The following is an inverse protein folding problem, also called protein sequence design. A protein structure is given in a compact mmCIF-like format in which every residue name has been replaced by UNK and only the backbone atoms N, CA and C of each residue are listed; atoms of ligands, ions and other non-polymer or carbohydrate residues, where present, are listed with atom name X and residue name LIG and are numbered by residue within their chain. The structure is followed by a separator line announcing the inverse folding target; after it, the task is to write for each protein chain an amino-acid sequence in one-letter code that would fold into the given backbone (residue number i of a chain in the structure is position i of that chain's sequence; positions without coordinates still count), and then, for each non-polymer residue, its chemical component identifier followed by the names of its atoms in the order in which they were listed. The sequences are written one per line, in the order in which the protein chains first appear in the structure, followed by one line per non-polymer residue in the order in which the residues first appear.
data_IF_221525482715
#
_entry.id   IF_221525482715
#
_cell.length_a   1.000
_cell.length_b   1.000
_cell.length_c   1.000
_cell.angle_alpha   90.00
_cell.angle_beta   90.00
_cell.angle_gamma   90.00
#
_symmetry.space_group_name_H-M   'P 1'
#
loop_
_entity.id
_entity.type
_entity.pdbx_description
1 polymer ?
#
# COMPACT_ATOMS: atom_id res chain seq x y z
N UNK A 1 -6.80 12.73 -46.05
CA UNK A 1 -5.97 12.18 -44.69
C UNK A 1 -6.56 12.88 -43.64
N UNK A 2 -7.53 12.14 -43.17
CA UNK A 2 -8.03 13.28 -42.21
C UNK A 2 -7.57 13.08 -40.88
N UNK A 3 -7.00 13.66 -39.90
CA UNK A 3 -5.99 13.34 -38.74
C UNK A 3 -7.25 13.57 -37.41
N UNK A 4 -7.74 12.06 -37.47
CA UNK A 4 -8.58 12.07 -35.90
C UNK A 4 -7.61 12.86 -34.99
N UNK A 5 -8.21 14.16 -34.46
CA UNK A 5 -7.97 14.68 -33.27
C UNK A 5 -8.16 13.82 -32.19
N UNK A 6 -6.95 13.32 -31.61
CA UNK A 6 -7.61 12.09 -30.25
C UNK A 6 -7.84 13.17 -29.32
N UNK A 7 -9.26 12.73 -28.70
CA UNK A 7 -9.95 13.83 -28.01
C UNK A 7 -9.04 13.42 -26.68
N UNK A 8 -8.24 14.22 -26.21
CA UNK A 8 -7.98 14.25 -24.71
C UNK A 8 -8.61 13.04 -23.21
N UNK A 9 -8.05 12.36 -22.87
CA UNK A 9 -8.54 11.42 -22.24
C UNK A 9 -9.64 12.62 -21.19
N UNK A 10 -11.00 11.69 -20.98
CA UNK A 10 -11.82 12.88 -20.09
C UNK A 10 -11.14 12.88 -18.35
N UNK A 11 -10.14 13.51 -18.34
CA UNK A 11 -9.80 14.18 -16.82
C UNK A 11 -10.69 14.14 -15.97
N UNK A 12 -10.75 13.86 -14.90
CA UNK A 12 -11.99 13.91 -13.74
C UNK A 12 -11.75 15.71 -13.41
N UNK A 13 -12.97 16.17 -14.18
CA UNK A 13 -12.94 17.63 -13.90
C UNK A 13 -13.82 18.48 -13.30
N UNK A 14 -14.87 17.31 -12.68
CA UNK A 14 -16.04 18.00 -11.68
C UNK A 14 -15.38 17.41 -10.19
N UNK A 15 -15.19 18.39 -8.77
CA UNK A 15 -15.35 17.90 -7.68
C UNK A 15 -16.25 16.84 -7.35
N UNK A 16 -17.86 16.91 -7.84
CA UNK A 16 -18.38 16.04 -7.88
C UNK A 16 -18.10 14.30 -8.27
N UNK A 17 -17.60 14.49 -9.21
CA UNK A 17 -17.22 13.23 -9.86
C UNK A 17 -16.25 12.42 -9.02
N UNK A 18 -14.96 14.12 -8.81
CA UNK A 18 -13.91 13.55 -7.92
C UNK A 18 -14.44 12.74 -6.33
N UNK A 19 -15.18 13.37 -5.38
CA UNK A 19 -15.50 13.10 -4.68
C UNK A 19 -16.67 11.42 -4.31
N UNK A 20 -16.99 11.81 -5.21
CA UNK A 20 -18.63 10.22 -5.62
C UNK A 20 -17.37 8.90 -5.78
N UNK A 21 -16.21 9.33 -6.37
CA UNK A 21 -15.28 7.95 -6.90
C UNK A 21 -13.97 7.96 -5.51
N UNK A 22 -13.81 9.04 -5.19
CA UNK A 22 -13.13 9.37 -3.85
C UNK A 22 -13.61 8.53 -2.43
N UNK A 23 -15.18 8.59 -2.30
CA UNK A 23 -15.98 7.88 -1.58
C UNK A 23 -16.30 6.71 -1.47
N UNK A 24 -16.43 6.13 -2.93
CA UNK A 24 -16.35 4.33 -3.20
C UNK A 24 -15.49 3.75 -3.07
N UNK A 25 -14.11 4.75 -3.43
CA UNK A 25 -12.50 3.43 -2.48
C UNK A 25 -12.28 4.17 -1.00
N UNK A 26 -13.11 4.89 -0.40
CA UNK A 26 -12.05 5.29 0.40
C UNK A 26 -11.63 4.11 2.09
N UNK A 27 -12.97 3.19 1.74
CA UNK A 27 -12.39 1.66 2.57
C UNK A 27 -11.23 1.30 2.44
N UNK A 28 -10.90 0.84 1.03
CA UNK A 28 -9.43 0.14 0.48
C UNK A 28 -8.20 1.25 0.81
N UNK A 29 -8.76 2.67 0.69
CA UNK A 29 -7.47 3.73 1.06
C UNK A 29 -7.21 3.54 2.43
N UNK A 30 -8.21 3.57 3.16
CA UNK A 30 -7.63 3.46 4.67
C UNK A 30 -7.48 2.64 4.85
N UNK A 31 -7.43 1.39 4.43
CA UNK A 31 -6.84 0.18 5.48
C UNK A 31 -5.73 -0.23 4.61
N UNK A 32 -5.27 0.78 3.09
CA UNK A 32 -3.54 0.36 2.79
C UNK A 32 -3.13 1.12 3.56
N UNK A 33 -3.42 2.57 3.88
CA UNK A 33 -2.46 3.33 4.79
C UNK A 33 -2.71 2.91 6.31
N UNK A 34 -3.68 2.37 6.73
CA UNK A 34 -3.18 1.96 7.84
C UNK A 34 -2.10 0.67 8.09
N UNK A 35 -1.99 -0.30 7.07
CA UNK A 35 -1.05 -1.24 6.77
C UNK A 35 0.13 -0.32 7.17
N UNK A 36 0.24 0.71 5.94
CA UNK A 36 2.05 0.78 5.25
C UNK A 36 2.15 2.25 6.12
N UNK A 37 1.54 3.27 6.96
CA UNK A 37 1.93 4.30 7.22
C UNK A 37 2.78 4.00 8.32
N UNK A 38 3.45 4.48 9.19
CA UNK A 38 3.90 4.79 10.28
C UNK A 38 3.11 5.09 11.57
N UNK A 39 3.32 4.16 12.55
CA UNK A 39 2.05 3.95 13.96
C UNK A 39 1.98 5.71 14.11
N UNK A 40 0.60 5.63 14.17
CA UNK A 40 -0.18 6.90 14.27
C UNK A 40 -0.24 8.23 13.52
N UNK A 41 0.24 7.59 12.06
CA UNK A 41 -0.18 8.65 10.90
C UNK A 41 -0.45 8.53 9.68
N UNK A 42 -1.54 6.86 9.73
CA UNK A 42 -2.83 6.56 8.82
C UNK A 42 -3.59 7.83 8.65
N UNK A 43 -3.96 8.48 9.21
CA UNK A 43 -5.10 9.33 9.15
C UNK A 43 -4.50 10.49 8.10
N UNK A 44 -3.47 10.93 9.00
CA UNK A 44 -2.58 12.12 8.36
C UNK A 44 -1.85 11.41 6.89
N UNK A 45 -1.51 10.26 6.59
CA UNK A 45 -1.00 9.45 5.07
C UNK A 45 -2.83 9.70 4.22
N UNK A 46 -3.82 9.25 5.10
CA UNK A 46 -4.77 9.37 4.13
C UNK A 46 -5.25 10.50 3.69
N UNK A 47 -5.37 11.82 4.69
CA UNK A 47 -5.63 13.29 3.81
C UNK A 47 -4.85 13.54 3.13
N UNK A 48 -3.20 13.60 3.05
CA UNK A 48 -2.18 13.80 2.12
C UNK A 48 -2.77 13.35 1.09
N UNK A 49 -2.75 11.67 1.06
CA UNK A 49 -3.12 11.17 -0.41
C UNK A 49 -4.18 11.52 -0.84
N UNK A 50 -5.16 11.71 -0.41
CA UNK A 50 -6.26 12.34 -0.63
C UNK A 50 -6.57 14.17 -1.35
N UNK A 51 -5.47 15.07 -1.01
CA UNK A 51 -5.17 16.51 -1.53
C UNK A 51 -4.35 16.12 -2.68
N UNK A 52 -3.30 15.32 -2.40
CA UNK A 52 -2.18 14.76 -3.59
C UNK A 52 -3.29 14.61 -4.75
N UNK A 53 -4.08 13.03 -4.49
CA UNK A 53 -5.00 13.04 -5.44
C UNK A 53 -5.51 13.85 -6.31
N UNK A 54 -6.34 14.96 -5.48
CA UNK A 54 -7.15 16.24 -5.74
C UNK A 54 -6.55 16.94 -6.82
N UNK A 55 -4.98 17.69 -6.06
CA UNK A 55 -3.67 18.52 -6.98
C UNK A 55 -4.01 17.45 -8.36
N UNK A 56 -3.87 16.25 -8.31
CA UNK A 56 -3.38 15.34 -9.71
C UNK A 56 -4.08 14.49 -10.40
N UNK A 57 -5.33 14.90 -10.42
CA UNK A 57 -6.82 14.60 -10.83
C UNK A 57 -6.77 14.35 -12.22
N UNK A 58 -6.15 15.54 -12.75
CA UNK A 58 -5.89 16.10 -14.07
C UNK A 58 -5.15 14.53 -15.07
N UNK A 59 -4.24 14.03 -13.98
CA UNK A 59 -2.91 13.14 -14.34
C UNK A 59 -3.74 11.78 -14.72
N UNK A 60 -5.52 11.61 -13.92
CA UNK A 60 -5.84 10.35 -14.04
C UNK A 60 -6.57 10.06 -15.37
N UNK A 61 -5.36 8.73 -15.59
CA UNK A 61 -6.19 8.25 -17.27
C UNK A 61 -6.83 7.01 -17.19
N UNK A 62 -8.18 7.06 -17.54
CA UNK A 62 -9.18 5.70 -17.43
C UNK A 62 -8.67 4.30 -18.06
N UNK A 63 -8.05 4.81 -19.36
CA UNK A 63 -7.26 3.86 -20.15
C UNK A 63 -6.40 3.01 -19.60
N UNK A 64 -5.44 3.86 -18.78
CA UNK A 64 -4.46 3.01 -18.02
C UNK A 64 -4.87 2.78 -16.64
N UNK A 65 -6.16 2.32 -16.25
CA UNK A 65 -6.74 1.77 -15.19
C UNK A 65 -7.65 2.69 -14.25
N UNK A 66 -7.95 1.65 -13.34
CA UNK A 66 -9.12 2.36 -12.43
C UNK A 66 -8.57 3.30 -11.64
N UNK A 67 -9.66 3.81 -11.14
CA UNK A 67 -9.76 5.05 -10.29
C UNK A 67 -8.76 4.62 -8.84
N UNK A 68 -9.40 3.64 -8.65
CA UNK A 68 -8.78 2.77 -6.98
C UNK A 68 -7.15 2.60 -7.02
N UNK A 69 -6.68 1.82 -8.39
CA UNK A 69 -5.29 1.36 -8.68
C UNK A 69 -4.58 2.74 -8.58
N UNK A 70 -5.35 3.63 -8.91
CA UNK A 70 -4.50 5.23 -8.93
C UNK A 70 -4.68 5.49 -7.99
N UNK A 71 -5.51 6.33 -7.42
CA UNK A 71 -5.00 6.43 -5.77
C UNK A 71 -4.62 5.56 -4.71
N UNK A 72 -4.47 4.19 -5.01
CA UNK A 72 -3.63 3.58 -3.93
C UNK A 72 -2.31 3.74 -4.34
N UNK A 73 -1.36 3.98 -5.43
CA UNK A 73 -0.82 4.12 -5.88
C UNK A 73 0.06 5.47 -5.11
N UNK A 74 -0.71 6.46 -4.85
CA UNK A 74 -0.39 7.94 -3.98
C UNK A 74 -0.60 7.28 -2.89
N UNK A 75 -1.80 6.74 -1.90
CA UNK A 75 -1.37 6.25 -0.74
C UNK A 75 -0.25 5.31 -0.03
N UNK A 76 0.14 4.28 -0.90
CA UNK A 76 1.59 3.48 -0.82
C UNK A 76 2.61 4.31 -0.66
N UNK A 77 2.85 5.24 -1.83
CA UNK A 77 3.94 6.48 -1.98
C UNK A 77 3.93 7.31 -0.85
N UNK A 78 2.74 7.69 -0.59
CA UNK A 78 2.98 9.14 1.00
C UNK A 78 2.75 7.92 2.54
N UNK A 79 2.66 6.46 2.40
CA UNK A 79 2.71 6.09 3.08
C UNK A 79 4.39 6.02 3.56
N UNK A 80 5.32 5.16 2.06
CA UNK A 80 6.69 5.41 2.36
C UNK A 80 7.08 6.60 2.89
N UNK A 81 6.62 7.63 2.03
CA UNK A 81 7.55 9.05 2.01
C UNK A 81 7.00 9.23 3.92
N UNK A 82 6.05 9.12 4.88
CA UNK A 82 5.86 9.44 5.86
C UNK A 82 7.09 8.51 6.71
N UNK A 83 7.35 7.42 6.44
CA UNK A 83 7.86 6.52 6.98
C UNK A 83 9.55 7.09 6.43
N UNK A 84 9.65 7.68 5.63
CA UNK A 84 11.65 8.01 5.48
C UNK A 84 11.41 9.01 6.25
N UNK A 85 10.49 10.11 6.11
CA UNK A 85 10.19 11.17 7.33
C UNK A 85 10.74 10.53 8.85
N UNK A 86 10.08 9.83 9.18
CA UNK A 86 10.18 9.52 10.40
C UNK A 86 11.68 9.11 10.95
N UNK A 87 11.97 8.19 10.00
CA UNK A 87 13.56 7.79 10.36
C UNK A 87 14.51 8.94 10.13
N UNK A 88 14.75 9.95 9.20
CA UNK A 88 15.45 10.91 8.72
C UNK A 88 15.43 11.74 10.47
N UNK A 89 14.28 11.68 10.76
CA UNK A 89 13.39 12.83 12.45
C UNK A 89 14.17 12.03 13.58
N UNK A 90 13.92 10.36 13.62
CA UNK A 90 14.86 9.48 14.14
C UNK A 90 16.14 9.57 14.25
N UNK A 91 16.83 9.76 12.67
CA UNK A 91 18.45 10.03 13.29
C UNK A 91 19.04 11.17 13.93
N UNK A 92 18.05 12.00 13.94
CA UNK A 92 18.31 13.33 14.51
C UNK A 92 18.19 13.62 15.92
N UNK A 93 17.54 12.45 16.17
CA UNK A 93 16.78 12.22 18.17
C UNK A 93 17.75 11.18 18.74
N UNK A 94 18.42 10.47 17.97
CA UNK A 94 19.24 9.46 18.46
C UNK A 94 18.47 7.91 18.70
N UNK A 95 19.22 7.03 17.56
CA UNK A 95 19.43 5.69 17.60
C UNK A 95 18.29 4.75 18.43
N UNK A 96 17.13 4.56 18.31
CA UNK A 96 16.65 3.72 19.43
C UNK A 96 15.05 3.70 18.21
N UNK A 97 15.33 2.63 17.39
CA UNK A 97 14.09 1.93 16.84
C UNK A 97 14.06 1.79 15.52
N UNK A 98 14.88 1.36 14.13
CA UNK A 98 15.17 0.83 13.38
C UNK A 98 14.92 -0.59 13.38
N UNK A 99 13.65 -0.75 13.13
CA UNK A 99 13.19 -2.47 12.05
C UNK A 99 11.59 -2.84 12.31
N UNK A 100 10.91 -1.84 13.20
CA UNK A 100 9.45 -2.14 13.21
C UNK A 100 8.34 -0.77 12.75
N UNK A 101 8.48 -0.38 12.05
CA UNK A 101 7.58 0.71 11.37
C UNK A 101 7.30 0.16 10.30
N UNK A 102 6.96 -0.45 9.77
CA UNK A 102 5.96 -0.81 8.42
C UNK A 102 5.04 -1.85 8.63
N UNK A 103 4.86 -2.15 9.73
CA UNK A 103 3.76 -3.20 9.94
C UNK A 103 3.07 -3.02 11.55
N UNK A 104 2.94 -2.24 12.24
CA UNK A 104 2.81 -1.63 13.53
C UNK A 104 1.23 -1.31 13.79
N UNK A 105 0.61 -1.63 12.89
CA UNK A 105 -0.94 -1.08 13.52
C UNK A 105 -1.88 -2.41 13.52
N UNK A 106 -2.56 -2.50 14.56
CA UNK A 106 -3.66 -3.61 15.12
C UNK A 106 -3.77 -4.62 13.50
N UNK A 107 -3.49 -5.71 13.56
CA UNK A 107 -4.16 -7.04 12.81
C UNK A 107 -5.64 -7.41 12.82
N UNK A 108 -6.29 -7.14 12.44
CA UNK A 108 -7.68 -8.02 12.82
C UNK A 108 -7.74 -8.65 14.08
N UNK A 109 -9.06 -8.15 14.91
CA UNK A 109 -8.89 -8.77 16.39
C UNK A 109 -9.05 -10.33 15.91
N UNK A 110 -8.39 -11.47 16.55
CA UNK A 110 -8.18 -12.83 16.10
C UNK A 110 -6.46 -12.98 15.61
N UNK A 111 -5.83 -12.39 15.44
CA UNK A 111 -4.62 -12.83 14.19
C UNK A 111 -3.51 -12.63 15.62
N UNK A 112 -2.41 -13.89 15.64
CA UNK A 112 -1.88 -14.48 16.64
C UNK A 112 -0.64 -13.31 16.25
N UNK A 113 0.05 -12.85 17.15
CA UNK A 113 1.07 -12.32 17.59
C UNK A 113 2.73 -12.51 16.79
N UNK A 114 2.29 -13.90 16.97
CA UNK A 114 3.22 -15.04 16.99
C UNK A 114 3.70 -14.57 14.69
N UNK A 115 2.28 -14.68 14.15
CA UNK A 115 2.33 -14.22 13.03
C UNK A 115 2.75 -12.71 12.84
N UNK A 116 2.82 -12.21 13.53
CA UNK A 116 2.76 -10.77 13.05
C UNK A 116 4.17 -10.67 13.41
N UNK A 117 5.11 -11.03 14.29
CA UNK A 117 5.96 -10.73 14.21
C UNK A 117 7.10 -11.44 13.01
N UNK A 118 6.46 -12.50 12.77
CA UNK A 118 6.99 -13.34 11.78
C UNK A 118 7.08 -12.43 10.38
N UNK A 119 5.59 -12.16 10.43
CA UNK A 119 5.95 -11.02 8.86
C UNK A 119 6.90 -9.59 8.84
N UNK A 120 6.60 -9.31 10.00
CA UNK A 120 7.61 -8.28 10.18
C UNK A 120 9.25 -8.54 9.72
N UNK A 121 9.20 -9.98 9.86
CA UNK A 121 10.93 -10.08 9.90
C UNK A 121 10.93 -10.77 8.26
N UNK A 122 10.24 -10.29 7.54
CA UNK A 122 10.40 -10.93 5.79
C UNK A 122 10.92 -9.69 5.47
N UNK A 123 11.29 -9.98 4.34
CA UNK A 123 11.68 -8.73 3.35
C UNK A 123 10.90 -7.85 2.50
N UNK A 124 11.24 -6.82 2.83
CA UNK A 124 10.15 -5.59 2.33
C UNK A 124 9.49 -6.13 1.23
N UNK A 125 10.12 -6.76 0.02
CA UNK A 125 9.19 -6.64 -1.02
C UNK A 125 7.86 -7.79 -0.62
N UNK A 126 8.71 -8.80 -0.01
CA UNK A 126 7.94 -9.65 0.86
C UNK A 126 6.23 -9.18 1.91
N UNK A 127 6.48 -8.61 3.06
CA UNK A 127 5.88 -7.85 2.67
C UNK A 127 4.97 -7.00 2.90
N UNK A 128 5.17 -6.30 1.63
CA UNK A 128 4.60 -5.16 0.71
C UNK A 128 3.76 -6.14 0.10
N UNK A 129 3.67 -7.61 -0.42
CA UNK A 129 3.38 -8.15 -0.97
C UNK A 129 1.90 -8.85 -0.20
N UNK A 130 2.77 -9.56 0.55
CA UNK A 130 1.65 -10.04 2.04
C UNK A 130 0.51 -8.83 2.11
N UNK A 131 0.89 -7.57 2.68
CA UNK A 131 0.01 -6.61 2.95
C UNK A 131 -1.08 -6.77 2.29
N UNK A 132 -0.34 -6.02 0.92
CA UNK A 132 -1.51 -5.90 -0.38
C UNK A 132 -2.69 -7.33 0.05
N UNK A 133 -1.35 -8.15 -0.31
CA UNK A 133 -2.81 -9.25 -0.80
C UNK A 133 -3.63 -10.08 0.37
N UNK A 134 -3.35 -10.05 1.37
CA UNK A 134 -3.88 -11.02 2.57
C UNK A 134 -4.23 -9.61 3.52
N UNK A 135 -3.84 -8.40 3.79
CA UNK A 135 -4.68 -7.62 4.86
C UNK A 135 -5.36 -6.47 4.05
N UNK A 136 -5.14 -6.34 3.08
CA UNK A 136 -5.90 -5.37 2.18
C UNK A 136 -6.47 -6.07 1.40
N UNK A 137 -6.69 -7.22 1.34
CA UNK A 137 -7.48 -7.77 0.08
C UNK A 137 -7.49 -7.62 -1.39
N UNK A 138 -6.46 -7.61 -1.77
CA UNK A 138 -6.44 -6.61 -3.66
C UNK A 138 -5.94 -8.41 -4.10
N UNK A 139 -6.75 -8.23 -5.31
CA UNK A 139 -6.41 -9.74 -6.02
C UNK A 139 -4.58 -9.15 -6.79
N UNK A 140 -4.56 -10.41 -6.59
CA UNK A 140 -2.84 -10.15 -7.78
C UNK A 140 -2.83 -9.36 -8.80
N UNK A 141 -3.83 -9.51 -9.53
CA UNK A 141 -3.56 -7.81 -10.74
C UNK A 141 -3.64 -6.58 -9.90
N UNK A 142 -4.11 -6.41 -9.12
CA UNK A 142 -4.16 -4.89 -8.94
C UNK A 142 -3.02 -4.71 -7.51
N UNK A 143 -2.13 -6.18 -7.00
CA UNK A 143 -1.30 -5.95 -6.00
C UNK A 143 0.38 -5.81 -7.28
N UNK A 144 -0.05 -6.33 -8.30
CA UNK A 144 1.03 -6.14 -9.72
C UNK A 144 0.88 -5.03 -10.04
N UNK A 145 -0.73 -4.52 -10.39
CA UNK A 145 -0.42 -2.72 -11.03
C UNK A 145 -0.05 -1.96 -9.76
N UNK A 146 0.17 -2.15 -9.02
CA UNK A 146 0.77 -1.34 -7.39
C UNK A 146 1.90 -1.23 -7.60
N UNK A 147 2.27 -2.17 -7.53
CA UNK A 147 3.77 -2.70 -7.17
C UNK A 147 4.38 -2.25 -8.27
N UNK A 148 4.34 -2.32 -9.46
CA UNK A 148 4.81 -2.26 -10.75
C UNK A 148 5.56 -3.33 -11.21
N UNK A 149 4.85 -4.67 -10.86
CA UNK A 149 5.45 -6.03 -11.30
C UNK A 149 4.60 -6.76 -11.99
N UNK A 150 5.06 -8.17 -12.35
CA UNK A 150 4.26 -8.73 -13.13
C UNK A 150 3.07 -9.69 -12.09
N UNK A 151 2.01 -10.33 -12.63
CA UNK A 151 1.40 -10.95 -11.64
C UNK A 151 1.69 -12.73 -11.33
N UNK A 152 3.18 -12.94 -12.32
CA UNK A 152 3.82 -14.04 -11.92
C UNK A 152 4.55 -13.98 -10.76
N UNK A 153 5.33 -12.36 -10.56
CA UNK A 153 6.73 -12.12 -9.48
C UNK A 153 5.77 -12.03 -8.27
N UNK A 154 4.38 -11.56 -8.51
CA UNK A 154 3.53 -11.37 -6.86
C UNK A 154 3.09 -12.81 -6.58
N UNK A 155 2.60 -13.45 -7.69
CA UNK A 155 2.80 -14.91 -7.09
C UNK A 155 3.80 -16.08 -6.88
N UNK A 156 5.02 -15.39 -6.98
CA UNK A 156 6.72 -16.59 -6.76
C UNK A 156 6.79 -15.51 -5.24
N UNK A 157 6.95 -14.26 -5.05
CA UNK A 157 6.21 -13.86 -4.04
C UNK A 157 5.72 -13.67 -3.26
N UNK A 158 5.07 -14.46 -3.23
CA UNK A 158 3.82 -14.80 -2.00
C UNK A 158 4.00 -16.18 -1.58
N UNK A 159 4.54 -17.28 -2.55
CA UNK A 159 4.81 -18.24 -2.28
C UNK A 159 6.34 -18.58 -1.24
N UNK A 160 6.91 -17.55 -1.64
CA UNK A 160 8.85 -17.62 -1.50
C UNK A 160 8.18 -17.14 0.25
N UNK A 161 7.23 -15.97 0.48
CA UNK A 161 7.02 -15.84 1.96
C UNK A 161 6.03 -16.63 2.67
N UNK A 162 5.28 -17.32 2.30
CA UNK A 162 4.51 -18.58 2.66
C UNK A 162 5.89 -19.72 3.41
N UNK A 163 6.72 -19.82 2.61
CA UNK A 163 7.82 -20.66 3.28
C UNK A 163 8.56 -20.45 3.88
N UNK A 164 9.05 -18.78 4.27
CA UNK A 164 9.41 -17.94 5.17
C UNK A 164 8.96 -18.17 6.38
N UNK A 165 7.33 -17.60 6.19
CA UNK A 165 6.62 -17.89 7.54
C UNK A 165 6.57 -19.13 8.09
N UNK A 166 6.40 -20.59 7.11
CA UNK A 166 6.18 -21.70 7.58
C UNK A 166 7.66 -22.32 8.57
N UNK A 167 8.90 -22.00 7.74
CA UNK A 167 10.23 -21.96 8.22
C UNK A 167 10.49 -21.39 10.05
N UNK A 168 9.83 -20.43 10.01
CA UNK A 168 10.41 -19.36 11.28
C UNK A 168 8.78 -19.94 12.04
N UNK A 169 7.83 -20.26 12.00
CA UNK A 169 6.94 -21.14 12.90
C UNK A 169 7.47 -22.52 13.20
N UNK A 170 7.81 -23.60 12.51
CA UNK A 170 8.35 -24.75 12.80
C UNK A 170 9.90 -24.37 13.75
N UNK A 171 10.58 -23.68 13.61
CA UNK A 171 11.52 -23.48 14.38
C UNK A 171 11.52 -23.07 15.86
N UNK A 172 10.51 -22.10 15.99
CA UNK A 172 9.71 -21.72 17.16
C UNK A 172 9.30 -22.80 18.16
N UNK A 173 8.69 -24.23 17.55
CA UNK A 173 7.68 -25.12 18.04
C UNK A 173 9.31 -26.07 18.54
N UNK A 174 10.38 -25.93 18.19
CA UNK A 174 11.18 -26.40 18.88
C UNK A 174 12.58 -26.53 19.55
N UNK A 175 11.98 -24.77 20.02
CA UNK A 175 12.91 -24.21 21.47
C UNK A 175 11.82 -24.38 22.77
#
# INVERSE_FOLDING_TARGET
MTVVAREAPKAMSSMEEFTAELNAVMPVVTRVARRFAPAGHADDVTQEACLAAWRYRHRFDPEQGSFQTWILKIVFHESHKAGARGRRNGLLLGRLTDRSHLCTQALPRGWDHQLEATVARLPRRQREVVGLYYFVDLPVQQVADLLGISCGTVKSTLADARRSIEAHLAGQESS
#
